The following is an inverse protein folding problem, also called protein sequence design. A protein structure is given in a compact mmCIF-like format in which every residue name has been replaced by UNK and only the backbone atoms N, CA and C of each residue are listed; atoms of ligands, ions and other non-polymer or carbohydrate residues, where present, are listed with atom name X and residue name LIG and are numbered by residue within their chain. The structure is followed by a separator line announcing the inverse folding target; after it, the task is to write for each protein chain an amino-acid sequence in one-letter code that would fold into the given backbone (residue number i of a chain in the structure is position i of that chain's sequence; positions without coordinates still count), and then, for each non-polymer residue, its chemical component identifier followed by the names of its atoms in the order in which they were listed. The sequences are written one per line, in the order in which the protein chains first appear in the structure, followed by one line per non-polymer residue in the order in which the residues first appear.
data_IF_241271544359
#
_entry.id   IF_241271544359
#
_cell.length_a   1.000
_cell.length_b   1.000
_cell.length_c   1.000
_cell.angle_alpha   90.00
_cell.angle_beta   90.00
_cell.angle_gamma   90.00
#
_symmetry.space_group_name_H-M   'P 1'
#
loop_
_entity.id
_entity.type
_entity.pdbx_description
1 polymer ?
#
# COMPACT_ATOMS: atom_id res chain seq x y z
N UNK A 1 -12.72 22.35 113.08
CA UNK A 1 -12.32 21.13 112.02
C UNK A 1 -13.17 21.23 110.74
N UNK A 2 -12.98 22.38 110.13
CA UNK A 2 -13.89 22.36 108.70
C UNK A 2 -13.53 22.04 107.50
N UNK A 3 -13.32 20.57 107.40
CA UNK A 3 -13.55 19.63 106.32
C UNK A 3 -14.04 20.16 104.70
N UNK A 4 -12.96 21.23 104.40
CA UNK A 4 -13.51 21.72 103.12
C UNK A 4 -12.82 20.70 101.41
N UNK A 5 -13.58 19.75 101.31
CA UNK A 5 -12.83 19.02 100.50
C UNK A 5 -14.28 19.46 99.47
N UNK A 6 -12.99 19.44 97.97
CA UNK A 6 -13.84 20.05 96.59
C UNK A 6 -14.23 18.82 96.05
N UNK A 7 -15.65 19.26 95.83
CA UNK A 7 -16.04 17.59 95.01
C UNK A 7 -16.14 17.62 93.57
N UNK A 8 -14.85 17.19 92.61
CA UNK A 8 -14.80 17.35 91.62
C UNK A 8 -15.83 16.16 91.19
N UNK A 9 -16.72 16.67 90.09
CA UNK A 9 -17.70 16.41 89.40
C UNK A 9 -17.15 16.14 87.94
N UNK A 10 -16.11 14.94 87.63
CA UNK A 10 -16.49 14.12 86.36
C UNK A 10 -17.50 14.24 85.15
N UNK A 11 -17.94 14.70 84.80
CA UNK A 11 -18.92 14.82 83.78
C UNK A 11 -18.01 14.14 82.62
N UNK A 12 -18.37 12.38 81.85
CA UNK A 12 -18.29 11.86 80.94
C UNK A 12 -19.21 11.90 80.05
N UNK A 13 -19.36 12.72 78.33
CA UNK A 13 -20.10 12.38 77.67
C UNK A 13 -19.47 11.76 77.25
N UNK A 14 -20.18 10.15 76.98
CA UNK A 14 -20.12 9.25 76.28
C UNK A 14 -21.14 10.05 74.88
N UNK A 15 -20.05 9.95 74.36
CA UNK A 15 -20.53 10.14 72.57
C UNK A 15 -20.27 8.85 71.99
N UNK A 16 -22.31 8.07 72.02
CA UNK A 16 -21.80 6.66 71.37
C UNK A 16 -21.42 6.80 69.87
N UNK A 17 -20.37 5.92 69.78
CA UNK A 17 -19.81 6.01 68.23
C UNK A 17 -21.30 5.52 67.40
N UNK A 18 -21.60 6.60 66.59
CA UNK A 18 -22.78 6.14 65.52
C UNK A 18 -21.77 5.02 64.46
N UNK A 19 -22.90 4.10 64.42
CA UNK A 19 -22.41 3.07 63.54
C UNK A 19 -21.84 3.05 62.44
N UNK A 20 -20.65 3.35 62.34
CA UNK A 20 -19.60 4.09 61.23
C UNK A 20 -19.61 2.46 60.29
N UNK A 21 -19.74 1.72 60.81
CA UNK A 21 -19.84 -0.22 59.99
C UNK A 21 -20.40 -0.04 58.65
N UNK A 22 -21.11 0.68 58.20
CA UNK A 22 -22.32 0.71 57.17
C UNK A 22 -21.85 1.17 55.54
N UNK A 23 -21.06 2.04 55.76
CA UNK A 23 -20.41 3.07 54.51
C UNK A 23 -20.03 2.36 53.75
N UNK A 24 -18.77 1.23 54.12
CA UNK A 24 -18.16 0.27 53.06
C UNK A 24 -18.99 -0.44 52.54
N UNK A 25 -20.16 -1.20 53.09
CA UNK A 25 -20.76 -2.05 52.47
C UNK A 25 -21.82 -1.17 51.64
N UNK A 26 -22.20 0.20 51.17
CA UNK A 26 -22.69 0.82 50.69
C UNK A 26 -21.61 0.97 49.32
N UNK A 27 -20.74 1.50 49.40
CA UNK A 27 -19.65 1.48 48.52
C UNK A 27 -19.91 -0.02 47.67
N UNK A 28 -19.11 -1.23 48.62
CA UNK A 28 -19.07 -2.12 47.75
C UNK A 28 -20.09 -2.74 47.30
N UNK A 29 -21.41 -2.58 47.52
CA UNK A 29 -23.00 -2.88 46.76
C UNK A 29 -23.18 -1.73 46.13
N UNK A 30 -22.77 -0.60 45.50
CA UNK A 30 -22.52 0.44 44.31
C UNK A 30 -21.63 -0.39 43.43
N UNK A 31 -20.32 -0.69 43.77
CA UNK A 31 -19.24 -1.60 43.26
C UNK A 31 -19.98 -2.70 42.22
N UNK A 32 -20.50 -3.13 42.98
CA UNK A 32 -20.88 -4.97 42.68
C UNK A 32 -22.16 -4.60 41.56
N UNK A 33 -23.12 -3.49 41.93
CA UNK A 33 -24.08 -3.07 41.11
C UNK A 33 -23.58 -2.52 39.81
N UNK A 34 -22.63 -1.71 39.66
CA UNK A 34 -21.82 -1.32 38.54
C UNK A 34 -20.96 -2.24 37.95
N UNK A 35 -20.28 -3.28 38.54
CA UNK A 35 -20.09 -4.34 37.82
C UNK A 35 -20.94 -5.24 36.79
N UNK A 36 -22.24 -5.75 37.60
CA UNK A 36 -23.56 -6.58 37.28
C UNK A 36 -23.71 -5.46 35.98
N UNK A 37 -24.00 -4.20 35.70
CA UNK A 37 -24.59 -3.47 35.01
C UNK A 37 -23.71 -3.95 33.93
N UNK A 38 -22.50 -3.32 33.53
CA UNK A 38 -21.29 -3.72 33.08
C UNK A 38 -21.88 -5.13 32.17
N UNK A 39 -21.34 -5.82 32.96
CA UNK A 39 -21.46 -7.73 32.18
C UNK A 39 -23.00 -7.91 31.74
N UNK A 40 -23.62 -7.23 32.32
CA UNK A 40 -25.07 -7.20 31.67
C UNK A 40 -25.30 -6.68 30.00
N UNK A 41 -24.52 -5.51 30.04
CA UNK A 41 -23.93 -4.92 28.89
C UNK A 41 -23.34 -5.48 27.49
N UNK A 42 -22.20 -6.37 28.48
CA UNK A 42 -21.39 -7.05 27.49
C UNK A 42 -21.88 -8.50 27.24
N UNK A 43 -23.15 -8.78 28.14
CA UNK A 43 -23.60 -10.44 27.53
C UNK A 43 -24.75 -10.16 26.45
N UNK A 44 -25.61 -8.68 26.60
CA UNK A 44 -26.20 -7.83 25.67
C UNK A 44 -25.74 -8.18 24.39
N UNK A 45 -24.77 -7.59 24.21
CA UNK A 45 -23.09 -7.18 23.08
C UNK A 45 -22.71 -8.75 22.29
N UNK A 46 -22.69 -9.85 23.49
CA UNK A 46 -22.35 -10.74 22.78
C UNK A 46 -23.73 -11.68 21.88
N UNK A 47 -24.82 -11.51 22.49
CA UNK A 47 -25.78 -12.58 22.13
C UNK A 47 -26.68 -11.56 21.15
N UNK A 48 -26.46 -10.03 20.54
CA UNK A 48 -26.69 -9.36 19.56
C UNK A 48 -26.32 -10.25 18.32
N UNK A 49 -26.92 -9.70 17.35
CA UNK A 49 -26.83 -10.01 15.77
C UNK A 49 -25.82 -9.22 15.52
N UNK A 50 -24.80 -9.38 14.76
CA UNK A 50 -24.12 -8.21 13.79
C UNK A 50 -24.57 -6.96 13.06
N UNK A 51 -25.90 -7.06 13.14
CA UNK A 51 -26.87 -6.32 12.02
C UNK A 51 -27.49 -5.38 12.93
N UNK A 52 -27.73 -6.06 14.04
CA UNK A 52 -28.10 -5.16 15.62
C UNK A 52 -27.37 -4.21 16.44
N UNK A 53 -26.26 -4.60 15.88
CA UNK A 53 -24.75 -3.89 16.68
C UNK A 53 -24.59 -2.59 15.79
N UNK A 54 -24.76 -2.36 14.53
CA UNK A 54 -24.73 -1.21 13.41
C UNK A 54 -25.71 -0.40 13.86
N UNK A 55 -26.90 -1.25 13.81
CA UNK A 55 -27.89 -0.32 14.14
C UNK A 55 -27.75 0.29 15.21
N UNK A 56 -27.34 0.25 16.62
CA UNK A 56 -27.00 1.07 17.55
C UNK A 56 -25.86 1.81 17.78
N UNK A 57 -25.01 1.56 17.46
CA UNK A 57 -23.58 2.51 16.97
C UNK A 57 -24.05 3.41 15.72
N UNK A 58 -25.11 3.36 14.78
CA UNK A 58 -25.93 4.17 14.31
C UNK A 58 -26.36 5.43 15.05
N UNK A 59 -27.46 4.96 16.26
CA UNK A 59 -27.96 5.94 16.64
C UNK A 59 -27.00 6.94 17.86
N UNK A 60 -25.93 6.77 18.18
CA UNK A 60 -24.94 7.09 18.76
C UNK A 60 -24.19 8.19 18.21
N UNK A 61 -24.15 7.82 17.23
CA UNK A 61 -23.15 8.41 15.68
C UNK A 61 -23.96 9.90 15.62
N UNK A 62 -25.36 9.68 15.43
CA UNK A 62 -26.59 10.57 14.36
C UNK A 62 -27.79 10.52 15.94
N UNK A 63 -28.03 10.77 16.72
CA UNK A 63 -29.37 10.79 17.31
C UNK A 63 -30.44 11.85 16.95
N UNK A 64 -30.26 12.65 15.94
CA UNK A 64 -31.20 13.29 14.98
C UNK A 64 -31.48 13.16 13.83
N UNK A 65 -30.80 11.62 13.16
CA UNK A 65 -31.27 11.31 11.81
C UNK A 65 -32.55 10.73 11.86
N UNK A 66 -32.35 9.37 13.06
CA UNK A 66 -33.10 8.43 13.44
C UNK A 66 -34.98 9.11 13.70
N UNK A 67 -35.11 10.28 13.90
CA UNK A 67 -36.33 10.54 14.70
C UNK A 67 -37.48 11.02 13.68
N UNK A 68 -36.91 11.66 12.49
CA UNK A 68 -38.27 11.95 11.30
C UNK A 68 -38.42 11.27 10.38
N UNK A 69 -38.34 10.01 10.12
CA UNK A 69 -38.93 8.92 9.17
C UNK A 69 -38.90 7.67 9.63
N UNK A 70 -40.11 7.15 10.21
CA UNK A 70 -40.41 5.40 10.31
C UNK A 70 -40.37 4.74 11.00
N UNK A 71 -41.35 4.79 12.46
CA UNK A 71 -41.78 3.82 13.17
C UNK A 71 -40.66 3.37 14.50
N UNK A 72 -41.14 3.69 15.45
CA UNK A 72 -40.22 3.65 17.14
C UNK A 72 -40.36 2.30 17.59
N UNK A 73 -40.17 1.34 16.77
CA UNK A 73 -40.21 -0.27 16.81
C UNK A 73 -39.79 -0.94 15.97
N UNK A 74 -38.67 -2.12 16.82
CA UNK A 74 -37.61 -2.88 16.10
C UNK A 74 -38.06 -3.78 15.69
N UNK A 75 -39.34 -4.31 15.64
CA UNK A 75 -40.27 -5.99 15.82
C UNK A 75 -41.38 -5.19 14.22
N UNK A 76 -41.47 -5.85 12.78
CA UNK A 76 -42.12 -5.47 11.62
C UNK A 76 -43.44 -6.55 12.26
N UNK A 77 -44.43 -6.18 11.89
CA UNK A 77 -45.42 -7.23 11.89
C UNK A 77 -46.55 -6.76 11.09
N UNK A 78 -45.84 -6.53 9.73
CA UNK A 78 -46.56 -6.81 8.18
C UNK A 78 -47.77 -6.00 8.15
N UNK A 79 -47.23 -4.97 7.57
CA UNK A 79 -48.01 -3.71 6.77
C UNK A 79 -46.80 -3.23 5.80
N UNK A 80 -47.79 -3.63 4.62
CA UNK A 80 -47.44 -2.87 3.25
C UNK A 80 -47.61 -1.55 3.32
N UNK A 81 -46.79 -0.32 3.04
CA UNK A 81 -46.41 0.91 3.12
C UNK A 81 -47.35 1.15 1.21
N UNK A 82 -47.92 1.99 1.65
CA UNK A 82 -48.84 2.35 0.78
C UNK A 82 -48.64 4.42 0.74
N UNK A 83 -47.74 4.60 -1.02
CA UNK A 83 -46.97 6.16 -0.85
C UNK A 83 -48.43 7.29 -0.57
N UNK A 84 -48.17 8.05 0.26
CA UNK A 84 -49.23 9.13 0.21
C UNK A 84 -49.49 9.91 -0.74
N UNK A 85 -49.95 10.85 -1.60
CA UNK A 85 -49.86 11.72 -2.53
C UNK A 85 -49.17 13.03 -2.28
N UNK A 86 -48.47 13.43 -3.22
CA UNK A 86 -47.93 14.61 -3.40
C UNK A 86 -48.66 16.06 -3.39
N UNK A 87 -48.48 16.59 -1.83
CA UNK A 87 -48.68 18.03 -1.80
C UNK A 87 -48.82 18.36 -0.27
N UNK A 88 -47.12 18.69 0.10
CA UNK A 88 -46.53 19.49 1.19
C UNK A 88 -46.33 20.75 0.60
N UNK A 89 -47.48 21.94 1.50
CA UNK A 89 -47.11 23.27 0.61
C UNK A 89 -45.77 23.87 1.39
N UNK A 90 -44.82 23.38 0.76
CA UNK A 90 -43.58 24.52 1.08
C UNK A 90 -43.00 25.13 0.05
N UNK A 91 -42.39 26.27 -0.15
CA UNK A 91 -41.25 26.62 -1.34
C UNK A 91 -39.95 26.12 -1.48
N UNK A 92 -39.41 25.36 -2.37
CA UNK A 92 -38.45 24.88 -3.31
C UNK A 92 -37.14 25.27 -1.98
N UNK A 93 -37.02 24.28 -1.59
CA UNK A 93 -35.39 23.83 -1.20
C UNK A 93 -34.81 23.28 -1.91
N UNK A 94 -34.58 23.23 -3.33
CA UNK A 94 -33.43 22.86 -3.83
C UNK A 94 -32.54 22.24 -2.81
N UNK A 95 -32.73 20.52 -2.70
CA UNK A 95 -32.31 19.72 -1.55
C UNK A 95 -31.23 19.24 -3.27
N UNK A 96 -30.11 20.17 -3.59
CA UNK A 96 -29.06 18.80 -4.22
C UNK A 96 -28.60 18.34 -2.74
N UNK A 97 -28.29 17.18 -3.93
CA UNK A 97 -27.51 16.17 -2.72
C UNK A 97 -26.17 16.78 -2.65
N UNK A 98 -25.88 17.60 -1.09
CA UNK A 98 -24.61 17.28 -0.60
C UNK A 98 -24.39 15.90 -0.13
N UNK A 99 -23.25 15.50 -0.92
CA UNK A 99 -22.67 14.25 -0.40
C UNK A 99 -22.34 15.01 1.04
N UNK A 100 -22.86 13.73 2.24
CA UNK A 100 -22.84 14.37 3.56
C UNK A 100 -21.41 13.38 3.59
N UNK A 101 -20.48 14.53 3.10
CA UNK A 101 -18.59 13.93 3.79
C UNK A 101 -19.24 14.09 5.24
N UNK A 102 -19.36 12.77 5.71
CA UNK A 102 -18.58 11.80 7.15
C UNK A 102 -17.10 12.58 6.98
N UNK A 103 -16.73 13.76 7.87
CA UNK A 103 -15.18 13.95 7.85
C UNK A 103 -14.68 12.76 8.73
N UNK A 104 -14.11 11.72 8.23
CA UNK A 104 -13.33 10.67 8.71
C UNK A 104 -12.31 11.56 8.88
N UNK A 105 -11.85 11.86 10.37
CA UNK A 105 -10.45 12.03 10.61
C UNK A 105 -9.04 10.86 9.47
N UNK A 106 -8.76 11.69 8.70
CA UNK A 106 -8.23 10.71 7.78
C UNK A 106 -7.01 10.35 8.52
N UNK A 107 -6.25 10.89 9.88
CA UNK A 107 -5.42 10.66 10.04
C UNK A 107 -5.28 9.61 10.96
N UNK A 108 -6.46 9.05 12.11
CA UNK A 108 -7.33 7.96 12.32
C UNK A 108 -7.52 6.85 11.46
N UNK A 109 -8.04 7.03 10.92
CA UNK A 109 -8.30 5.84 9.30
C UNK A 109 -6.81 5.14 8.95
N UNK A 110 -6.11 6.35 8.74
CA UNK A 110 -4.55 6.12 8.51
C UNK A 110 -3.57 5.36 9.34
N UNK A 111 -3.75 5.59 10.77
CA UNK A 111 -3.05 5.17 11.58
C UNK A 111 -3.77 3.09 11.67
N UNK A 112 -5.41 3.10 11.88
CA UNK A 112 -5.12 1.88 11.80
C UNK A 112 -5.28 0.65 10.19
N UNK A 113 -5.23 1.42 9.59
CA UNK A 113 -4.79 1.02 8.44
C UNK A 113 -3.42 0.14 8.22
N UNK A 114 -2.73 1.17 8.98
CA UNK A 114 -1.04 0.88 9.18
C UNK A 114 -0.93 -0.22 9.78
N UNK A 115 -1.80 -0.19 10.75
CA UNK A 115 -1.60 -1.14 12.04
C UNK A 115 -1.40 -3.10 11.19
N UNK A 116 -3.48 -2.88 10.86
CA UNK A 116 -3.89 -3.97 10.47
C UNK A 116 -2.75 -4.62 8.74
N UNK A 117 -2.12 -3.49 8.53
CA UNK A 117 -0.98 -3.93 7.22
C UNK A 117 0.25 -4.45 7.71
N UNK A 118 0.48 -3.95 9.16
CA UNK A 118 1.93 -4.25 9.67
C UNK A 118 1.01 -5.45 10.42
N UNK A 119 0.26 -6.10 10.71
CA UNK A 119 0.00 -7.51 11.15
C UNK A 119 -0.02 -8.58 9.90
N UNK A 120 -0.54 -7.98 8.91
CA UNK A 120 -0.92 -8.56 7.57
C UNK A 120 1.02 -9.17 7.33
N UNK A 121 2.12 -8.32 7.38
CA UNK A 121 3.40 -8.67 6.77
C UNK A 121 3.84 -8.95 7.99
N UNK A 122 3.67 -9.61 9.64
CA UNK A 122 3.96 -10.23 10.36
C UNK A 122 3.66 -11.73 10.26
N UNK A 123 1.83 -11.96 9.50
CA UNK A 123 1.58 -13.10 9.44
C UNK A 123 2.57 -13.67 8.21
N UNK A 124 2.90 -12.72 6.88
CA UNK A 124 3.62 -12.95 5.82
C UNK A 124 4.78 -13.36 6.10
N UNK A 125 5.71 -12.75 6.96
CA UNK A 125 6.99 -13.61 7.77
C UNK A 125 7.11 -14.97 8.39
N UNK A 126 6.09 -14.91 9.32
CA UNK A 126 5.92 -16.03 9.69
C UNK A 126 5.57 -17.49 8.61
N UNK A 127 4.63 -17.19 7.63
CA UNK A 127 4.60 -18.15 6.99
C UNK A 127 5.93 -18.12 5.91
N UNK A 128 6.51 -17.28 5.58
CA UNK A 128 7.58 -17.34 4.99
C UNK A 128 8.56 -18.38 5.28
N UNK A 129 9.04 -18.10 6.96
CA UNK A 129 9.31 -18.60 7.78
C UNK A 129 9.62 -20.31 7.81
N UNK A 130 7.91 -20.50 7.91
CA UNK A 130 7.31 -21.46 8.09
C UNK A 130 8.03 -22.78 6.17
N UNK A 131 7.51 -21.77 5.54
CA UNK A 131 8.15 -22.16 4.15
C UNK A 131 9.36 -22.40 4.12
N UNK A 132 10.40 -21.60 4.41
CA UNK A 132 11.79 -21.79 4.42
C UNK A 132 11.86 -23.29 5.05
N UNK A 133 11.49 -23.57 6.37
CA UNK A 133 11.73 -24.97 7.24
C UNK A 133 10.94 -26.28 6.61
N UNK A 134 10.11 -25.92 5.91
CA UNK A 134 8.90 -26.72 5.45
C UNK A 134 9.72 -27.46 4.20
N UNK A 135 10.57 -26.39 3.33
CA UNK A 135 11.32 -27.09 2.37
C UNK A 135 12.68 -27.54 2.26
N UNK A 136 13.00 -29.03 1.72
CA UNK A 136 14.24 -29.26 2.34
C UNK A 136 15.18 -28.54 1.33
N UNK A 137 14.54 -28.27 0.35
CA UNK A 137 15.74 -27.60 -0.13
C UNK A 137 16.06 -26.03 -0.18
N UNK A 138 14.97 -25.21 0.39
CA UNK A 138 14.80 -23.87 1.27
C UNK A 138 15.64 -24.31 2.46
N UNK A 139 15.66 -25.21 3.22
CA UNK A 139 16.45 -25.65 4.97
C UNK A 139 17.96 -24.71 4.47
N UNK A 140 18.25 -25.90 3.52
CA UNK A 140 20.20 -25.72 2.73
C UNK A 140 20.05 -23.94 2.47
N UNK A 141 19.87 -23.36 2.36
CA UNK A 141 19.61 -22.13 2.12
C UNK A 141 19.48 -21.01 3.31
N UNK A 142 18.95 -21.62 4.22
CA UNK A 142 18.02 -20.85 5.64
C UNK A 142 19.38 -19.63 5.89
N UNK A 143 20.50 -19.87 5.95
CA UNK A 143 21.77 -18.88 6.48
C UNK A 143 21.76 -17.98 5.55
N UNK A 144 21.43 -18.23 4.19
CA UNK A 144 21.22 -16.84 3.19
C UNK A 144 20.07 -16.23 2.82
N UNK A 145 19.51 -16.71 3.60
CA UNK A 145 17.97 -16.32 3.31
C UNK A 145 17.65 -15.41 4.84
N UNK A 146 17.86 -13.76 4.93
CA UNK A 146 17.13 -13.13 6.07
C UNK A 146 16.08 -12.43 5.50
N UNK A 147 14.98 -11.99 6.66
CA UNK A 147 13.65 -11.74 6.76
C UNK A 147 13.88 -10.61 7.99
N UNK A 148 13.84 -8.91 7.20
CA UNK A 148 13.54 -8.16 8.54
C UNK A 148 12.33 -7.08 8.05
N UNK A 149 11.29 -6.47 8.90
CA UNK A 149 10.50 -5.54 8.87
C UNK A 149 11.27 -4.36 8.78
N UNK A 150 10.86 -3.39 7.63
CA UNK A 150 11.31 -2.01 7.52
C UNK A 150 10.28 -1.11 7.56
N UNK A 151 10.56 -0.11 7.47
CA UNK A 151 9.65 1.13 7.30
C UNK A 151 9.08 0.86 5.89
N UNK A 152 9.87 0.41 4.94
CA UNK A 152 8.99 0.42 3.86
C UNK A 152 8.30 -1.00 3.87
N UNK A 153 8.44 -1.82 4.59
CA UNK A 153 7.42 -2.93 4.61
C UNK A 153 8.76 -4.56 4.95
N UNK A 154 8.18 -5.77 4.01
CA UNK A 154 8.57 -6.84 4.88
C UNK A 154 9.64 -6.58 3.79
N UNK A 155 11.25 -7.02 4.09
CA UNK A 155 12.35 -6.88 3.38
C UNK A 155 12.98 -8.88 3.45
N UNK A 156 13.04 -8.98 2.24
CA UNK A 156 13.12 -10.42 2.22
C UNK A 156 15.27 -10.15 1.69
N UNK A 157 16.10 -10.33 1.93
CA UNK A 157 17.28 -10.69 1.11
C UNK A 157 17.97 -11.43 1.11
N UNK A 158 18.41 -12.19 -0.43
CA UNK A 158 19.00 -13.86 -0.68
C UNK A 158 20.31 -13.31 -1.15
N UNK A 159 21.52 -14.03 -0.42
CA UNK A 159 22.92 -13.59 -0.41
C UNK A 159 23.09 -14.82 -0.62
N UNK A 160 24.30 -14.04 -1.75
CA UNK A 160 25.31 -14.78 -2.06
C UNK A 160 26.58 -15.96 -0.94
N UNK A 161 26.77 -16.87 -0.77
CA UNK A 161 27.79 -17.74 -0.10
C UNK A 161 29.60 -18.36 -1.27
N UNK A 162 30.61 -18.10 -0.61
CA UNK A 162 31.77 -18.27 -1.56
C UNK A 162 31.17 -19.98 -2.57
N UNK A 163 30.52 -21.29 -2.00
CA UNK A 163 30.60 -22.21 -2.19
C UNK A 163 29.26 -22.14 -2.83
N UNK A 164 28.42 -21.42 -2.72
CA UNK A 164 26.82 -21.41 -3.32
C UNK A 164 26.34 -20.13 -3.33
N UNK A 165 26.95 -19.34 -4.96
CA UNK A 165 26.08 -18.61 -5.52
C UNK A 165 24.96 -18.42 -6.22
N UNK A 166 24.23 -17.72 -5.92
CA UNK A 166 22.91 -17.35 -6.95
C UNK A 166 23.04 -17.20 -8.31
N UNK A 167 23.87 -16.82 -8.39
CA UNK A 167 24.10 -16.54 -10.34
C UNK A 167 25.41 -17.44 -10.87
N UNK A 168 25.40 -17.54 -11.99
CA UNK A 168 26.91 -17.65 -12.74
C UNK A 168 27.65 -16.63 -12.80
N UNK A 169 28.63 -16.94 -12.11
CA UNK A 169 30.20 -15.93 -12.26
C UNK A 169 29.92 -14.53 -13.67
N UNK A 170 29.99 -13.41 -13.06
CA UNK A 170 29.93 -12.53 -14.01
C UNK A 170 28.44 -12.53 -14.34
N UNK A 171 27.19 -13.07 -14.53
CA UNK A 171 26.32 -13.86 -15.56
C UNK A 171 24.90 -12.83 -14.40
N UNK A 172 23.88 -12.94 -15.51
CA UNK A 172 22.47 -12.84 -15.00
C UNK A 172 22.05 -14.01 -14.90
N UNK A 173 22.58 -15.41 -15.75
CA UNK A 173 21.86 -16.44 -15.55
C UNK A 173 21.62 -16.97 -13.66
N UNK A 174 20.33 -17.37 -13.36
CA UNK A 174 20.19 -18.18 -12.03
C UNK A 174 20.59 -19.04 -12.07
N UNK A 175 20.90 -19.60 -11.15
CA UNK A 175 21.30 -21.36 -10.69
C UNK A 175 20.05 -21.86 -10.45
N UNK A 176 19.95 -23.34 -10.62
CA UNK A 176 18.67 -24.07 -10.30
C UNK A 176 17.71 -23.85 -8.93
N UNK A 177 18.52 -24.27 -7.65
CA UNK A 177 18.29 -24.13 -6.79
C UNK A 177 17.87 -22.44 -6.25
N UNK A 178 18.49 -21.81 -6.48
CA UNK A 178 17.56 -20.09 -6.35
C UNK A 178 16.60 -19.36 -7.35
N UNK A 179 16.55 -20.42 -8.28
CA UNK A 179 14.97 -20.13 -9.73
C UNK A 179 14.09 -20.94 -8.34
N UNK A 180 14.41 -22.10 -7.86
CA UNK A 180 13.45 -23.14 -6.99
C UNK A 180 12.77 -21.98 -5.72
N UNK A 181 13.78 -21.47 -4.90
CA UNK A 181 13.54 -20.56 -4.28
C UNK A 181 12.23 -19.41 -4.57
N UNK A 182 13.10 -18.73 -5.39
CA UNK A 182 11.88 -17.75 -6.17
C UNK A 182 10.64 -18.21 -6.34
N UNK A 183 10.70 -19.47 -7.06
CA UNK A 183 9.16 -20.01 -7.48
C UNK A 183 8.15 -20.53 -6.37
N UNK A 184 9.44 -21.22 -5.00
CA UNK A 184 8.59 -21.62 -3.96
C UNK A 184 7.80 -19.82 -3.21
N UNK A 185 8.96 -18.67 -3.22
CA UNK A 185 8.36 -17.42 -2.50
C UNK A 185 7.39 -17.09 -3.29
N UNK A 186 7.12 -17.28 -4.24
CA UNK A 186 6.54 -16.32 -5.15
C UNK A 186 4.70 -16.50 -5.10
N UNK A 187 4.33 -17.70 -4.53
CA UNK A 187 3.17 -18.19 -4.07
C UNK A 187 2.88 -17.77 -2.64
N UNK A 188 3.63 -17.53 -1.58
CA UNK A 188 3.28 -16.62 -0.49
C UNK A 188 3.76 -15.26 -0.23
N UNK A 189 4.64 -15.00 -1.45
CA UNK A 189 4.04 -13.32 -1.78
C UNK A 189 3.20 -13.08 -2.07
N UNK A 190 2.45 -13.73 -3.14
CA UNK A 190 1.19 -13.54 -3.92
C UNK A 190 0.05 -13.23 -2.85
N UNK A 191 -0.07 -14.32 -1.76
CA UNK A 191 -1.30 -14.38 -0.74
C UNK A 191 -1.39 -12.17 -0.05
N UNK A 192 -0.60 -11.63 -0.12
CA UNK A 192 -0.69 -10.22 0.11
C UNK A 192 -0.59 -9.05 -0.93
N UNK A 193 -2.03 -8.31 -1.23
CA UNK A 193 -2.75 -7.21 -1.97
C UNK A 193 -1.35 -6.30 -2.27
N UNK A 194 0.06 -6.70 -1.50
CA UNK A 194 1.23 -5.64 -2.01
C UNK A 194 1.82 -5.54 -3.27
N UNK A 195 2.18 -4.28 -3.84
CA UNK A 195 3.15 -4.42 -4.73
C UNK A 195 4.62 -4.99 -3.97
N UNK A 196 6.07 -5.21 -4.86
CA UNK A 196 6.93 -5.42 -4.51
C UNK A 196 8.36 -4.51 -5.42
N UNK A 197 8.92 -4.53 -4.93
CA UNK A 197 10.15 -3.67 -5.11
C UNK A 197 11.45 -4.58 -4.68
N UNK A 198 12.11 -5.08 -6.32
CA UNK A 198 13.22 -5.88 -6.28
C UNK A 198 14.24 -4.88 -6.55
N UNK A 199 15.38 -5.43 -5.85
CA UNK A 199 16.93 -4.40 -6.02
C UNK A 199 17.74 -5.66 -6.00
N UNK A 200 18.73 -5.39 -6.76
CA UNK A 200 19.72 -5.96 -7.43
C UNK A 200 21.58 -5.31 -6.64
N UNK A 201 22.01 -6.26 -5.50
CA UNK A 201 23.03 -5.51 -5.33
C UNK A 201 24.78 -6.64 -6.01
N UNK A 202 25.94 -5.80 -6.52
CA UNK A 202 26.57 -6.60 -6.44
C UNK A 202 28.00 -6.50 -5.52
N UNK A 203 29.20 -7.07 -5.46
CA UNK A 203 30.58 -6.60 -4.47
C UNK A 203 31.12 -5.52 -5.43
N UNK A 204 32.36 -5.48 -4.70
CA UNK A 204 32.92 -4.22 -4.98
C UNK A 204 34.02 -4.61 -6.26
N UNK A 205 33.71 -6.07 -6.36
CA UNK A 205 35.14 -6.67 -7.59
C UNK A 205 34.67 -6.36 -8.84
N UNK A 206 35.73 -5.75 -9.57
CA UNK A 206 35.53 -5.37 -10.77
C UNK A 206 34.69 -6.21 -11.79
N UNK A 207 33.89 -5.74 -12.38
CA UNK A 207 33.54 -6.71 -13.38
C UNK A 207 34.54 -7.06 -14.52
N UNK A 208 34.82 -8.29 -14.68
CA UNK A 208 35.97 -8.77 -15.34
C UNK A 208 34.99 -9.12 -17.02
N UNK A 209 34.24 -7.79 -18.16
CA UNK A 209 34.17 -8.60 -19.49
C UNK A 209 34.43 -7.47 -19.93
N UNK A 210 34.00 -7.39 -21.48
CA UNK A 210 34.27 -6.64 -22.66
C UNK A 210 33.32 -5.72 -23.06
N UNK A 211 33.51 -4.36 -23.13
CA UNK A 211 33.03 -3.52 -23.37
C UNK A 211 32.35 -2.28 -21.81
N UNK A 212 31.16 -1.55 -22.33
CA UNK A 212 30.66 -0.72 -21.27
C UNK A 212 29.68 -1.50 -20.34
N UNK A 213 30.07 -2.51 -20.31
CA UNK A 213 28.94 -3.49 -19.18
C UNK A 213 29.76 -3.88 -18.04
N UNK A 214 29.04 -3.23 -16.63
CA UNK A 214 29.96 -3.03 -15.60
C UNK A 214 28.56 -3.86 -14.24
N UNK A 215 29.11 -3.83 -13.22
CA UNK A 215 28.41 -4.08 -11.97
C UNK A 215 26.77 -3.53 -12.00
N UNK A 216 27.08 -2.03 -12.77
CA UNK A 216 25.84 -1.40 -12.87
C UNK A 216 24.82 -2.20 -13.88
N UNK A 217 24.63 -2.36 -14.64
CA UNK A 217 24.08 -3.69 -15.71
C UNK A 217 23.72 -4.79 -15.19
N UNK A 218 25.15 -5.34 -14.06
CA UNK A 218 24.38 -6.89 -13.80
C UNK A 218 23.85 -6.98 -12.79
N UNK A 219 23.87 -5.82 -11.95
CA UNK A 219 23.46 -5.51 -10.56
C UNK A 219 21.92 -5.29 -11.48
N UNK A 220 21.18 -4.64 -12.09
CA UNK A 220 20.16 -4.03 -12.76
C UNK A 220 19.28 -5.55 -13.50
N UNK A 221 20.12 -6.39 -14.26
CA UNK A 221 19.84 -7.67 -14.92
C UNK A 221 19.52 -8.61 -14.69
N UNK A 222 20.60 -8.65 -12.74
CA UNK A 222 19.84 -9.98 -11.73
C UNK A 222 18.85 -9.63 -11.33
N UNK A 223 18.65 -8.41 -11.02
CA UNK A 223 17.02 -8.03 -10.37
C UNK A 223 15.70 -8.14 -11.83
N UNK A 224 16.24 -8.24 -12.11
CA UNK A 224 15.15 -8.49 -13.49
C UNK A 224 15.34 -9.92 -13.68
N UNK A 225 15.95 -10.99 -13.79
CA UNK A 225 16.50 -12.23 -13.42
C UNK A 225 15.55 -12.75 -12.79
N UNK A 226 15.72 -12.25 -11.71
CA UNK A 226 14.65 -12.36 -10.46
C UNK A 226 13.46 -12.27 -10.27
N UNK A 227 13.01 -11.24 -11.17
CA UNK A 227 11.73 -10.59 -11.26
C UNK A 227 10.98 -11.86 -12.53
N UNK A 228 11.61 -12.06 -13.41
CA UNK A 228 11.26 -13.46 -14.49
C UNK A 228 11.16 -14.99 -13.81
N UNK A 229 11.46 -15.07 -12.81
CA UNK A 229 11.79 -16.37 -12.05
C UNK A 229 10.60 -15.73 -11.38
N UNK A 230 9.97 -14.41 -10.39
CA UNK A 230 8.97 -14.69 -9.81
C UNK A 230 7.91 -14.75 -10.66
N UNK A 231 7.91 -14.15 -11.27
CA UNK A 231 6.74 -14.42 -12.43
C UNK A 231 5.96 -15.54 -13.31
N UNK A 232 7.51 -16.71 -13.37
CA UNK A 232 7.19 -17.61 -13.63
C UNK A 232 6.70 -18.33 -12.58
N UNK A 233 6.83 -18.10 -11.36
CA UNK A 233 6.33 -18.68 -10.41
C UNK A 233 4.61 -18.10 -10.02
N UNK A 234 4.42 -17.90 -10.80
CA UNK A 234 2.66 -17.31 -10.86
C UNK A 234 2.52 -16.18 -10.25
N UNK A 235 3.62 -15.37 -9.79
CA UNK A 235 3.26 -13.66 -9.02
C UNK A 235 3.14 -12.87 -10.37
N UNK A 236 2.23 -12.24 -10.38
CA UNK A 236 1.99 -11.23 -11.20
C UNK A 236 2.53 -9.76 -11.04
N UNK A 237 2.86 -10.08 -12.71
CA UNK A 237 3.80 -8.81 -12.74
C UNK A 237 3.75 -7.62 -13.04
N UNK A 238 2.25 -7.08 -13.25
CA UNK A 238 1.60 -5.75 -12.20
C UNK A 238 1.44 -5.53 -11.12
N UNK A 239 2.20 -6.78 -9.97
CA UNK A 239 2.06 -6.14 -8.47
C UNK A 239 4.02 -6.05 -8.52
N UNK A 240 4.46 -5.72 -9.46
CA UNK A 240 5.75 -5.69 -9.42
C UNK A 240 6.20 -4.05 -9.16
N UNK A 241 6.25 -2.87 -8.47
CA UNK A 241 6.02 -1.61 -8.30
C UNK A 241 7.52 -1.22 -9.27
N UNK A 242 8.58 -1.91 -8.70
CA UNK A 242 10.01 -1.09 -9.55
C UNK A 242 10.93 -2.63 -9.38
N UNK A 243 12.29 -2.20 -10.12
CA UNK A 243 13.30 -3.07 -10.24
C UNK A 243 14.77 -1.83 -10.58
N UNK A 244 15.41 -2.21 -9.30
CA UNK A 244 16.00 -1.63 -8.95
C UNK A 244 17.98 -2.41 -9.42
N UNK A 245 19.33 -1.79 -10.17
CA UNK A 245 20.45 -2.06 -9.81
C UNK A 245 21.30 -0.86 -8.57
N UNK A 246 21.82 -1.33 -8.07
CA UNK A 246 22.50 -0.86 -7.39
C UNK A 246 24.21 -1.09 -7.23
N UNK A 247 24.48 -1.98 -7.79
CA UNK A 247 25.60 -2.16 -8.50
C UNK A 247 26.44 -2.14 -6.68
N UNK A 248 28.05 -1.97 -6.71
CA UNK A 248 28.38 -1.82 -4.67
C UNK A 248 28.50 -0.64 -4.52
N UNK A 249 27.42 0.04 -4.46
CA UNK A 249 27.02 1.52 -3.73
C UNK A 249 25.93 1.25 -2.58
N UNK A 250 26.15 0.05 -2.10
CA UNK A 250 25.36 -0.57 -0.62
C UNK A 250 25.69 -1.52 -0.58
N UNK A 251 26.98 -1.59 0.09
CA UNK A 251 27.27 -3.29 0.43
C UNK A 251 27.13 -3.29 1.48
N UNK A 252 26.42 -4.93 1.76
CA UNK A 252 25.81 -5.23 3.31
C UNK A 252 27.50 -5.43 3.99
N UNK A 253 28.38 -6.12 3.99
CA UNK A 253 30.10 -5.80 4.39
C UNK A 253 30.68 -4.77 3.33
N UNK A 254 30.74 -3.48 4.47
CA UNK A 254 31.24 -2.09 4.24
C UNK A 254 33.21 -2.48 4.58
N UNK A 255 33.29 -3.57 5.85
CA UNK A 255 34.51 -3.43 6.34
C UNK A 255 35.33 -4.69 5.07
N UNK A 256 34.49 -5.37 4.20
CA UNK A 256 34.99 -6.49 3.20
C UNK A 256 34.24 -6.53 1.19
N UNK A 257 34.69 -5.22 0.93
CA UNK A 257 34.17 -5.08 0.33
C UNK A 257 33.83 -6.22 -1.49
N UNK A 258 35.08 -6.90 -1.36
CA UNK A 258 34.62 -8.31 -1.91
C UNK A 258 34.13 -9.20 -1.19
N UNK A 259 33.70 -9.50 -0.11
CA UNK A 259 32.90 -10.29 0.27
C UNK A 259 31.73 -10.77 -0.38
N UNK A 260 31.67 -12.08 -1.18
CA UNK A 260 30.60 -12.45 -1.68
C UNK A 260 28.79 -12.47 -0.72
N UNK A 261 28.74 -12.46 0.01
CA UNK A 261 27.44 -11.65 0.96
C UNK A 261 27.53 -10.18 0.19
N UNK A 262 27.80 -9.76 0.02
CA UNK A 262 27.65 -8.13 -0.88
C UNK A 262 26.83 -8.30 -1.64
N UNK A 263 26.76 -9.79 -2.65
CA UNK A 263 26.10 -9.93 -3.82
C UNK A 263 24.92 -10.88 -3.47
N UNK A 264 23.60 -9.64 -3.40
CA UNK A 264 22.94 -10.05 -2.85
C UNK A 264 21.20 -9.65 -3.83
N UNK A 265 20.09 -10.39 -3.30
CA UNK A 265 18.92 -9.77 -4.34
C UNK A 265 17.84 -9.49 -3.10
N UNK A 266 17.16 -8.13 -3.15
CA UNK A 266 17.05 -7.66 -1.65
C UNK A 266 15.21 -7.57 -2.59
N UNK A 267 14.34 -8.51 -2.01
CA UNK A 267 12.67 -7.82 -2.74
C UNK A 267 12.26 -7.70 -1.39
N UNK A 268 11.23 -6.33 -1.32
CA UNK A 268 10.67 -6.04 -0.89
C UNK A 268 9.38 -5.81 -0.43
N UNK A 269 8.45 -6.33 -0.15
CA UNK A 269 7.07 -6.42 -0.11
C UNK A 269 6.72 -5.06 0.44
N UNK A 270 6.18 -4.00 -0.29
CA UNK A 270 6.16 -2.90 0.24
C UNK A 270 4.90 -2.40 0.58
N UNK A 271 4.47 -1.44 2.11
CA UNK A 271 3.42 -0.92 2.71
C UNK A 271 2.64 -0.26 1.61
N UNK A 272 1.60 0.26 1.97
CA UNK A 272 0.71 1.07 1.05
C UNK A 272 1.24 2.69 1.03
N UNK A 273 2.06 3.13 2.19
CA UNK A 273 2.46 4.37 2.09
C UNK A 273 3.75 4.44 1.30
N UNK A 274 4.67 3.09 1.13
CA UNK A 274 6.23 2.84 0.54
C UNK A 274 5.81 2.90 -0.75
N UNK A 275 4.41 2.15 -1.46
CA UNK A 275 4.02 1.85 -2.74
C UNK A 275 3.39 3.30 -3.45
N UNK A 276 2.84 3.95 -2.42
CA UNK A 276 2.54 5.46 -2.85
C UNK A 276 3.37 6.56 -2.82
N UNK A 277 4.90 6.48 -2.33
CA UNK A 277 5.59 7.36 -2.25
C UNK A 277 6.56 7.08 -3.51
N UNK A 278 6.41 6.00 -3.98
CA UNK A 278 7.00 5.25 -5.40
C UNK A 278 6.60 5.51 -6.50
N UNK A 279 5.02 5.66 -6.53
CA UNK A 279 3.96 5.79 -7.67
C UNK A 279 3.83 7.25 -7.81
N UNK A 280 3.56 7.93 -6.82
CA UNK A 280 3.44 8.95 -6.71
C UNK A 280 4.57 10.05 -6.82
N UNK A 281 5.78 10.00 -6.90
CA UNK A 281 6.74 10.54 -7.49
C UNK A 281 7.07 9.98 -8.97
N UNK A 282 6.08 9.26 -9.71
CA UNK A 282 5.84 8.89 -10.92
C UNK A 282 4.65 9.67 -11.11
N UNK A 283 3.90 10.58 -10.36
CA UNK A 283 2.42 10.94 -11.40
C UNK A 283 2.24 12.05 -10.77
N UNK A 284 2.67 12.87 -10.23
CA UNK A 284 2.27 14.53 -9.64
C UNK A 284 3.46 15.39 -10.18
N UNK A 285 3.18 16.01 -12.03
CA UNK A 285 2.91 17.05 -11.64
C UNK A 285 1.20 17.52 -12.00
N UNK A 286 1.00 17.66 -10.74
CA UNK A 286 -0.13 18.90 -11.27
C UNK A 286 -0.20 19.75 -11.77
N UNK A 287 -0.30 20.16 -13.16
CA UNK A 287 -0.46 21.18 -14.14
C UNK A 287 -0.88 22.65 -13.08
N UNK A 288 0.00 23.68 -12.97
CA UNK A 288 -0.11 24.65 -11.98
C UNK A 288 -1.43 25.17 -12.47
N UNK A 289 -2.60 24.96 -11.64
CA UNK A 289 -3.89 25.83 -11.97
C UNK A 289 -3.72 27.17 -12.27
N UNK A 290 -4.03 27.72 -13.65
CA UNK A 290 -3.64 29.02 -14.03
C UNK A 290 -4.55 29.92 -13.29
N UNK A 291 -4.39 31.25 -12.87
CA UNK A 291 -5.11 31.76 -12.19
C UNK A 291 -5.84 32.46 -13.00
N UNK A 292 -7.37 32.06 -13.08
CA UNK A 292 -8.47 32.95 -13.91
C UNK A 292 -8.39 34.28 -13.30
N UNK A 293 -8.24 35.38 -14.01
CA UNK A 293 -9.11 36.68 -13.16
C UNK A 293 -7.57 37.33 -12.97
N UNK A 294 -7.29 38.54 -14.12
CA UNK A 294 -7.40 40.06 -13.97
C UNK A 294 -7.53 40.70 -15.65
N UNK A 295 -8.80 40.42 -15.94
CA UNK A 295 -9.24 41.36 -17.37
C UNK A 295 -8.85 43.14 -17.16
N UNK A 296 -7.74 43.52 -17.33
CA UNK A 296 -7.80 44.99 -17.70
C UNK A 296 -8.25 45.43 -19.44
N UNK A 297 -9.02 46.20 -19.93
CA UNK A 297 -9.33 46.39 -20.84
C UNK A 297 -8.20 47.06 -22.22
N UNK A 298 -8.43 46.86 -23.14
CA UNK A 298 -8.10 47.64 -24.34
C UNK A 298 -7.03 47.32 -24.98
N UNK A 299 -6.93 46.41 -26.41
CA UNK A 299 -6.60 46.54 -27.69
C UNK A 299 -7.39 45.55 -28.27
N UNK A 300 -7.99 46.28 -29.41
CA UNK A 300 -8.75 45.18 -30.64
C UNK A 300 -7.39 44.39 -31.15
N UNK A 301 -7.37 43.18 -31.22
CA UNK A 301 -6.59 42.34 -32.60
C UNK A 301 -6.87 42.92 -33.88
N UNK A 302 -6.37 43.35 -34.72
CA UNK A 302 -6.19 43.33 -36.04
C UNK A 302 -5.89 42.59 -36.38
N UNK A 303 -6.60 41.66 -37.81
CA UNK A 303 -6.58 41.10 -38.36
C UNK A 303 -6.76 38.79 -38.26
N UNK A 304 -7.23 38.29 -38.87
CA UNK A 304 -7.50 37.49 -38.60
C UNK A 304 -6.76 36.16 -39.25
N UNK A 305 -5.80 35.17 -38.70
CA UNK A 305 -4.21 34.26 -38.94
C UNK A 305 -5.51 32.78 -39.73
N UNK A 306 -5.18 32.59 -40.42
CA UNK A 306 -5.38 31.41 -41.57
C UNK A 306 -4.63 30.37 -40.86
N UNK A 307 -5.41 29.26 -40.21
CA UNK A 307 -5.05 28.27 -39.68
C UNK A 307 -3.93 27.67 -40.65
N UNK A 308 -3.85 27.24 -41.46
CA UNK A 308 -3.09 26.57 -42.50
C UNK A 308 -1.50 27.30 -42.88
N UNK A 309 -1.19 28.24 -42.36
CA UNK A 309 0.13 29.08 -42.66
C UNK A 309 1.50 27.50 -42.08
N UNK A 310 2.33 27.43 -42.74
CA UNK A 310 3.39 26.82 -42.63
C UNK A 310 4.68 27.67 -42.57
N UNK A 311 5.62 27.68 -41.08
CA UNK A 311 6.57 27.90 -41.35
C UNK A 311 7.40 28.16 -42.68
N UNK A 312 8.13 29.51 -42.94
CA UNK A 312 9.19 29.95 -43.96
C UNK A 312 10.19 29.17 -44.35
N UNK A 313 10.54 28.21 -43.75
CA UNK A 313 11.65 27.67 -43.70
C UNK A 313 11.76 25.76 -44.31
N UNK A 314 10.49 25.57 -44.66
CA UNK A 314 10.88 24.02 -45.37
C UNK A 314 9.37 24.20 -46.39
N UNK A 315 10.50 23.92 -48.05
CA UNK A 315 9.87 24.09 -49.03
C UNK A 315 8.59 22.18 -49.05
N UNK A 316 7.76 22.10 -49.18
CA UNK A 316 7.53 20.24 -49.42
C UNK A 316 7.71 20.17 -50.35
N UNK A 317 8.10 19.12 -50.38
CA UNK A 317 8.76 18.01 -51.49
C UNK A 317 7.67 18.00 -52.47
N UNK A 318 8.05 17.79 -53.77
CA UNK A 318 6.92 17.81 -55.28
C UNK A 318 6.44 16.38 -55.08
N UNK A 319 5.09 16.32 -55.09
CA UNK A 319 3.69 15.20 -55.14
C UNK A 319 4.34 13.56 -56.30
N UNK A 320 5.71 13.91 -56.85
CA UNK A 320 5.92 12.87 -57.31
C UNK A 320 7.28 12.31 -57.15
N UNK A 321 7.80 12.63 -55.84
CA UNK A 321 8.48 12.14 -55.01
C UNK A 321 7.73 11.34 -53.74
N UNK A 322 7.09 11.72 -53.72
CA UNK A 322 6.14 11.36 -52.35
C UNK A 322 5.36 9.90 -52.83
N UNK A 323 5.12 9.78 -54.35
CA UNK A 323 4.47 8.38 -54.80
C UNK A 323 5.64 7.67 -55.19
N UNK A 324 6.85 7.69 -55.53
CA UNK A 324 7.51 7.01 -55.81
C UNK A 324 8.10 6.12 -54.42
N UNK A 325 8.20 6.84 -53.32
CA UNK A 325 9.01 6.66 -52.19
C UNK A 325 7.48 5.60 -51.51
N UNK A 326 6.20 5.78 -51.97
CA UNK A 326 4.82 4.61 -51.27
C UNK A 326 4.82 3.45 -52.06
N UNK A 327 5.66 3.61 -53.67
CA UNK A 327 5.57 2.44 -53.81
C UNK A 327 6.68 1.84 -54.09
N UNK A 328 7.25 1.51 -52.94
CA UNK A 328 8.85 1.08 -53.26
C UNK A 328 8.35 -0.53 -52.86
N UNK A 329 7.43 -0.57 -52.02
CA UNK A 329 6.84 -2.60 -51.46
C UNK A 329 6.03 -2.83 -51.84
N UNK A 330 5.92 -2.66 -53.69
CA UNK A 330 4.70 -3.59 -54.07
C UNK A 330 5.36 -3.82 -55.85
N UNK A 331 6.69 -5.03 -55.53
CA UNK A 331 6.93 -5.48 -56.40
C UNK A 331 6.22 -6.47 -57.33
N UNK A 332 5.90 -6.59 -58.78
CA UNK A 332 5.63 -7.93 -59.08
C UNK A 332 5.85 -8.68 -58.93
N UNK A 333 5.27 -10.40 -58.50
CA UNK A 333 5.76 -11.42 -58.23
C UNK A 333 6.60 -12.34 -59.23
N UNK A 334 8.04 -13.08 -58.58
CA UNK A 334 8.64 -12.96 -59.97
C UNK A 334 8.34 -14.02 -60.77
N UNK A 335 8.27 -14.55 -61.99
CA UNK A 335 8.19 -15.49 -62.65
C UNK A 335 9.23 -17.01 -62.59
N UNK A 336 8.96 -17.79 -62.49
CA UNK A 336 10.19 -18.89 -62.18
C UNK A 336 11.00 -19.46 -63.30
N UNK A 337 12.31 -19.17 -62.88
CA UNK A 337 13.53 -19.49 -63.74
C UNK A 337 14.56 -18.28 -64.35
N UNK A 338 15.14 -17.71 -63.16
CA UNK A 338 16.55 -17.26 -63.04
C UNK A 338 16.71 -16.67 -61.98
N UNK A 339 18.66 -16.67 -62.15
CA UNK A 339 19.48 -16.48 -60.64
C UNK A 339 19.33 -14.42 -60.57
N UNK A 340 18.84 -14.32 -58.93
CA UNK A 340 19.26 -13.09 -58.43
C UNK A 340 20.56 -12.20 -58.53
N UNK A 341 20.69 -11.14 -59.06
CA UNK A 341 21.64 -10.24 -59.11
C UNK A 341 21.57 -9.71 -57.36
N UNK A 342 22.85 -9.69 -56.65
CA UNK A 342 22.75 -9.44 -55.06
C UNK A 342 22.58 -7.44 -55.37
N UNK A 343 21.96 -7.08 -54.51
CA UNK A 343 21.69 -5.43 -53.91
C UNK A 343 23.22 -4.66 -53.41
N UNK A 344 23.67 -3.83 -53.94
CA UNK A 344 24.49 -3.07 -53.50
C UNK A 344 24.11 -1.90 -52.26
N UNK A 345 25.41 -1.55 -51.63
CA UNK A 345 24.65 -1.16 -49.93
C UNK A 345 24.72 0.45 -50.20
N UNK A 346 23.76 1.43 -49.23
CA UNK A 346 23.32 2.56 -50.11
C UNK A 346 24.78 3.51 -49.21
N UNK A 347 24.81 4.87 -50.12
CA UNK A 347 25.84 5.89 -49.61
C UNK A 347 25.51 6.98 -48.62
N UNK A 348 26.69 7.29 -47.71
CA UNK A 348 26.39 7.84 -46.43
C UNK A 348 25.39 9.03 -46.17
#
# INVERSE_FOLDING_TARGET
MENNQPIIIKRVKRIAGGHHGGAWKIAFADFATAMMAFFLVLWLLSTATPEQKIAIAGYFKDPIGFSESGTPYIIDLGGTPTLAPENTLNPEVKSQPQPDKVTIDTDQVEGMAEQVEKERLELLLQELQNKVEENPQMQKFKDQILFEITQDGLRIQIMDAENRPMFDSGSARLKPYFEDILLAMADTIKAVPNKISISGHTDAKPYTGTGDFGNWELSANRANAARRALVAGSYPDAQVARVVGYASSALFDREHPFNPVNRRIDIVVLTKKAQRAIEGSQGAEPAPDAPQGSAAPGAAPAEPVDPNALPADKEPLPAHELRERLNLFDGPAPKPGEPAKPAEPPKQ
#
